data_IF_062512166844
#
_entry.id   IF_062512166844
#
_cell.length_a   1.000
_cell.length_b   1.000
_cell.length_c   1.000
_cell.angle_alpha   90.00
_cell.angle_beta   90.00
_cell.angle_gamma   90.00
#
_symmetry.space_group_name_H-M   'P 1'
#
loop_
_entity.id
_entity.type
_entity.pdbx_description
1 polymer ?
#
# COMPACT_ATOMS: atom_id res chain seq x y z
N UNK A 1 18.05 19.31 -5.12
CA UNK A 1 16.94 18.60 -5.81
C UNK A 1 15.79 17.71 -4.98
N UNK A 2 14.76 17.89 -4.14
CA UNK A 2 14.62 16.74 -3.12
C UNK A 2 13.15 16.18 -3.92
N UNK A 3 13.42 14.49 -3.97
CA UNK A 3 12.50 13.81 -4.15
C UNK A 3 12.07 12.89 -2.59
N UNK A 4 10.07 13.42 -2.88
CA UNK A 4 9.51 13.26 -2.32
C UNK A 4 8.61 12.26 -2.67
N UNK A 5 8.36 11.22 -1.16
CA UNK A 5 6.60 10.48 -1.87
C UNK A 5 5.79 10.67 -0.83
N UNK A 6 5.18 11.34 -1.41
CA UNK A 6 3.54 11.29 -0.62
C UNK A 6 2.08 10.41 -1.07
N UNK A 7 1.64 10.34 0.75
CA UNK A 7 0.53 9.32 0.29
C UNK A 7 -0.73 10.24 1.18
N UNK A 8 -1.49 10.48 0.54
CA UNK A 8 -2.46 12.19 1.49
C UNK A 8 -3.44 11.23 2.05
N UNK A 9 -3.81 10.05 1.31
CA UNK A 9 -4.70 9.90 1.62
C UNK A 9 -4.73 7.96 2.77
N UNK A 10 -5.86 7.58 3.32
CA UNK A 10 -5.20 6.18 3.92
C UNK A 10 -5.18 5.54 2.80
N UNK A 11 -4.54 4.05 3.18
CA UNK A 11 -5.22 2.75 2.22
C UNK A 11 -6.11 2.38 2.34
N UNK A 12 -6.78 1.75 1.19
CA UNK A 12 -8.42 1.07 1.13
C UNK A 12 -7.69 -0.23 1.09
N UNK A 13 -8.74 -1.03 1.62
CA UNK A 13 -8.64 -2.82 1.51
C UNK A 13 -9.85 -2.49 1.18
N UNK A 14 -10.26 -3.96 0.37
CA UNK A 14 -10.85 -5.02 -0.76
C UNK A 14 -10.73 -5.64 -0.28
N UNK A 15 -12.17 -6.59 0.30
CA UNK A 15 -12.19 -8.09 0.61
C UNK A 15 -12.85 -8.36 -1.05
N UNK A 16 -12.52 -9.46 -1.32
CA UNK A 16 -13.05 -9.97 -2.56
C UNK A 16 -13.38 -11.73 -2.20
N UNK A 17 -13.93 -12.01 -1.81
CA UNK A 17 -14.66 -13.70 -1.11
C UNK A 17 -13.18 -14.51 -0.45
N UNK A 18 -12.03 -14.39 -1.49
CA UNK A 18 -11.25 -15.56 -1.42
C UNK A 18 -9.64 -15.21 -1.27
N UNK A 19 -10.06 -13.42 -0.86
CA UNK A 19 -8.84 -12.20 -1.19
C UNK A 19 -8.48 -11.04 -0.73
N UNK A 20 -7.75 -10.57 0.42
CA UNK A 20 -7.95 -9.15 0.71
C UNK A 20 -6.77 -8.88 -0.45
N UNK A 21 -7.24 -7.48 -0.71
CA UNK A 21 -6.13 -6.29 -1.46
C UNK A 21 -6.45 -5.35 -0.85
N UNK A 22 -5.28 -4.47 -0.76
CA UNK A 22 -5.00 -3.42 -0.14
C UNK A 22 -4.09 -1.84 -1.17
N UNK A 23 -5.11 -1.48 -1.78
CA UNK A 23 -4.81 0.16 -2.56
C UNK A 23 -3.93 0.99 -1.83
N UNK A 24 -3.02 1.79 -2.26
CA UNK A 24 -2.26 3.13 -1.66
C UNK A 24 -2.27 3.83 -2.95
N UNK A 25 -2.51 5.26 -2.85
CA UNK A 25 -2.58 6.11 -3.95
C UNK A 25 -1.04 7.46 -3.05
N UNK A 26 -0.59 7.66 -4.34
CA UNK A 26 0.27 8.49 -3.98
C UNK A 26 0.94 9.57 -4.62
N UNK A 27 1.78 10.30 -4.91
CA UNK A 27 2.42 11.05 -5.69
C UNK A 27 3.88 11.12 -5.27
N UNK A 28 4.84 10.93 -6.30
CA UNK A 28 6.46 11.12 -6.49
C UNK A 28 6.53 12.79 -6.52
N UNK A 29 6.60 13.99 -5.85
CA UNK A 29 7.07 15.19 -6.07
C UNK A 29 8.27 15.87 -6.17
N UNK A 30 8.98 16.41 -7.21
CA UNK A 30 10.08 16.44 -7.32
C UNK A 30 10.12 17.76 -7.34
N UNK A 31 10.99 18.40 -6.11
CA UNK A 31 11.06 19.93 -5.67
C UNK A 31 12.35 20.57 -6.67
N UNK A 32 11.89 21.67 -7.89
CA UNK A 32 12.87 22.28 -8.29
C UNK A 32 13.75 23.02 -6.87
N UNK A 33 14.84 23.60 -6.96
CA UNK A 33 15.81 24.22 -5.75
C UNK A 33 15.22 25.46 -5.79
N UNK A 34 14.51 26.49 -6.23
CA UNK A 34 13.71 27.59 -6.40
C UNK A 34 12.41 27.89 -5.74
N UNK A 35 11.88 26.44 -5.39
CA UNK A 35 11.04 26.18 -4.29
C UNK A 35 9.33 26.33 -5.13
N UNK A 36 9.53 27.15 -6.57
CA UNK A 36 8.55 27.81 -6.94
C UNK A 36 7.72 27.33 -7.91
N UNK A 37 8.25 25.91 -8.17
CA UNK A 37 7.74 24.71 -8.97
C UNK A 37 7.67 23.33 -8.66
N UNK A 38 6.76 22.95 -8.87
CA UNK A 38 6.84 21.39 -8.13
C UNK A 38 6.84 20.54 -9.61
N UNK A 39 6.64 19.06 -9.67
CA UNK A 39 6.48 18.04 -10.52
C UNK A 39 6.36 16.98 -9.94
N UNK A 40 4.86 16.52 -10.09
CA UNK A 40 4.18 15.39 -9.47
C UNK A 40 4.00 14.89 -10.75
N UNK A 41 3.93 12.71 -10.21
CA UNK A 41 3.82 11.89 -10.75
C UNK A 41 3.00 11.16 -9.90
N UNK A 42 1.86 11.33 -9.82
CA UNK A 42 0.88 10.14 -9.21
C UNK A 42 1.33 8.82 -9.33
N UNK A 43 0.89 7.80 -8.76
CA UNK A 43 0.54 6.37 -8.76
C UNK A 43 0.07 5.73 -7.83
N UNK A 44 -0.99 4.43 -8.06
CA UNK A 44 -1.39 3.81 -7.45
C UNK A 44 -0.52 2.45 -7.22
N UNK A 45 -0.53 1.80 -6.18
CA UNK A 45 0.08 0.96 -5.59
C UNK A 45 -0.65 0.00 -5.32
N UNK A 46 -1.36 -1.48 -5.95
CA UNK A 46 -2.03 -2.82 -5.63
C UNK A 46 -0.91 -3.44 -5.17
N UNK A 47 -1.61 -4.34 -3.54
CA UNK A 47 -1.20 -5.37 -3.59
C UNK A 47 -1.88 -6.47 -3.08
N UNK A 48 -1.60 -7.96 -2.81
CA UNK A 48 -2.64 -8.57 -1.71
C UNK A 48 -1.98 -7.80 -0.37
N UNK A 49 -2.96 -8.12 0.43
CA UNK A 49 -2.77 -7.71 2.04
C UNK A 49 -2.99 -9.02 2.89
N UNK A 50 -1.88 -9.43 3.48
CA UNK A 50 -1.92 -10.40 4.12
C UNK A 50 -2.40 -9.57 6.06
N UNK A 51 -3.30 -10.46 6.65
CA UNK A 51 -3.99 -10.77 7.78
C UNK A 51 -3.28 -11.48 8.76
N UNK A 52 -2.48 -10.90 9.88
CA UNK A 52 -2.20 -12.17 10.64
C UNK A 52 -2.64 -11.37 12.42
N UNK A 53 -2.88 -12.32 12.91
CA UNK A 53 -3.16 -12.62 14.40
C UNK A 53 -2.26 -12.79 15.40
N UNK A 54 -1.85 -11.91 15.88
CA UNK A 54 -0.61 -11.96 17.00
C UNK A 54 -0.68 -11.49 17.82
N UNK A 55 -0.31 -11.60 19.26
CA UNK A 55 -1.02 -10.91 20.69
C UNK A 55 -1.97 -10.56 20.83
N UNK A 56 -3.22 -11.08 20.14
CA UNK A 56 -4.10 -10.54 20.39
C UNK A 56 -4.52 -9.39 19.03
N UNK A 57 -3.66 -9.24 18.25
CA UNK A 57 -3.70 -8.01 17.55
C UNK A 57 -4.18 -8.44 15.94
N UNK A 58 -5.17 -7.88 15.18
CA UNK A 58 -5.27 -8.25 13.71
C UNK A 58 -4.69 -7.18 13.01
N UNK A 59 -2.91 -7.58 12.32
CA UNK A 59 -2.17 -6.83 11.59
C UNK A 59 -2.22 -6.61 10.27
N UNK A 60 -2.58 -5.61 9.64
CA UNK A 60 -2.59 -5.73 8.07
C UNK A 60 -1.22 -4.97 7.29
N UNK A 61 -0.45 -6.11 6.09
CA UNK A 61 0.22 -6.08 5.52
C UNK A 61 0.20 -5.81 4.23
N UNK A 62 0.98 -5.15 3.41
CA UNK A 62 1.60 -5.36 1.95
C UNK A 62 1.76 -6.24 1.49
N UNK A 63 1.77 -7.37 0.57
CA UNK A 63 2.91 -8.28 0.31
C UNK A 63 3.81 -8.06 -0.70
N UNK A 64 4.62 -7.95 -0.11
CA UNK A 64 5.70 -7.15 -1.85
C UNK A 64 5.41 -7.94 -3.53
N UNK A 65 5.41 -9.46 -2.72
CA UNK A 65 5.98 -9.83 -4.28
C UNK A 65 4.41 -9.95 -4.90
N UNK A 66 3.58 -8.73 -4.23
CA UNK A 66 2.62 -9.03 -5.55
C UNK A 66 1.95 -7.90 -5.88
N UNK A 67 3.37 -7.30 -5.45
CA UNK A 67 2.86 -5.70 -5.54
C UNK A 67 2.51 -5.03 -7.38
N UNK A 68 1.46 -4.28 -7.40
CA UNK A 68 0.94 -4.12 -9.28
C UNK A 68 1.32 -2.47 -8.78
N UNK A 69 1.91 -1.68 -9.92
CA UNK A 69 2.33 -0.29 -9.78
C UNK A 69 1.43 0.76 -11.14
N UNK A 70 0.43 1.74 -10.77
CA UNK A 70 0.18 2.19 -11.90
C UNK A 70 0.29 3.50 -11.56
N UNK A 71 0.92 4.20 -13.10
CA UNK A 71 1.04 5.61 -12.95
C UNK A 71 -0.24 6.24 -13.65
N UNK A 72 -0.60 7.28 -12.75
CA UNK A 72 -1.18 8.23 -12.83
C UNK A 72 -1.05 9.03 -13.37
N UNK A 73 -1.39 11.16 -13.35
CA UNK A 73 -0.85 11.82 -13.89
C UNK A 73 0.66 12.21 -13.74
N UNK A 74 1.00 12.03 -14.98
CA UNK A 74 2.70 12.88 -14.75
C UNK A 74 2.79 13.85 -16.15
N UNK A 75 3.94 14.24 -16.48
CA UNK A 75 4.12 15.24 -17.32
C UNK A 75 4.49 15.05 -18.69
N UNK A 76 4.09 15.45 -19.23
CA UNK A 76 3.59 15.13 -20.89
C UNK A 76 5.05 14.75 -21.56
N UNK A 77 6.29 15.63 -21.03
CA UNK A 77 7.58 15.75 -21.32
C UNK A 77 8.54 13.84 -21.16
N UNK A 78 7.47 13.26 -19.79
CA UNK A 78 7.75 11.84 -20.26
C UNK A 78 6.77 10.17 -20.52
N UNK A 79 5.85 10.85 -21.34
CA UNK A 79 5.15 10.80 -22.17
C UNK A 79 6.07 8.92 -22.93
N UNK A 80 6.93 9.41 -23.97
CA UNK A 80 8.08 8.76 -24.54
C UNK A 80 9.28 7.72 -23.46
N UNK A 81 8.81 8.23 -21.92
CA UNK A 81 9.70 7.31 -21.08
C UNK A 81 8.98 6.65 -20.16
N UNK A 82 7.04 6.23 -20.26
CA UNK A 82 6.57 6.20 -19.71
C UNK A 82 6.57 4.67 -18.84
N UNK A 83 7.47 3.71 -19.10
CA UNK A 83 7.93 2.17 -18.79
C UNK A 83 9.21 2.47 -17.78
N UNK A 84 9.59 3.12 -18.34
CA UNK A 84 11.17 3.25 -17.47
C UNK A 84 10.73 4.53 -16.65
N UNK A 85 9.70 5.39 -16.57
CA UNK A 85 9.26 6.11 -15.32
C UNK A 85 8.31 4.96 -14.17
N UNK A 86 7.50 3.87 -15.09
CA UNK A 86 7.17 3.13 -13.92
C UNK A 86 7.80 1.85 -13.16
N UNK A 87 9.09 1.51 -14.15
CA UNK A 87 9.79 1.33 -13.31
C UNK A 87 10.73 1.50 -12.42
N UNK A 88 11.20 2.64 -12.57
CA UNK A 88 11.62 3.58 -11.42
C UNK A 88 10.60 3.71 -10.35
N UNK A 89 9.19 4.08 -10.45
CA UNK A 89 8.55 4.55 -9.41
C UNK A 89 8.52 2.90 -8.32
N UNK A 90 8.01 2.12 -9.25
CA UNK A 90 7.68 0.73 -8.80
C UNK A 90 8.99 0.25 -8.02
N UNK A 91 10.36 0.40 -8.46
CA UNK A 91 11.80 0.26 -7.87
C UNK A 91 12.02 0.72 -6.37
N UNK A 92 11.80 2.15 -6.21
CA UNK A 92 11.65 3.14 -5.55
C UNK A 92 10.42 2.77 -4.35
N UNK A 93 9.21 2.47 -5.09
CA UNK A 93 8.04 2.20 -4.06
C UNK A 93 8.54 1.31 -3.00
N UNK A 94 9.17 0.19 -4.12
CA UNK A 94 9.36 -1.07 -3.21
C UNK A 94 10.08 -1.18 -2.27
N UNK A 95 11.49 -0.40 -1.92
CA UNK A 95 12.61 -0.56 -1.41
C UNK A 95 12.66 0.51 -0.17
N UNK A 96 11.76 1.65 -0.79
CA UNK A 96 11.80 2.52 -0.05
C UNK A 96 10.43 2.79 0.93
N UNK A 97 9.14 2.90 0.12
CA UNK A 97 7.60 2.88 0.61
C UNK A 97 7.43 1.77 1.34
N UNK A 98 7.54 0.51 1.10
CA UNK A 98 6.49 -0.17 1.17
C UNK A 98 6.85 -1.24 2.77
N UNK A 99 8.77 -1.17 3.20
CA UNK A 99 9.25 -1.29 4.37
C UNK A 99 8.74 -0.46 5.34
N UNK A 100 8.70 0.72 5.09
CA UNK A 100 8.43 1.68 6.12
C UNK A 100 7.12 1.70 6.41
N UNK A 101 6.12 1.94 5.21
CA UNK A 101 4.87 1.87 5.58
C UNK A 101 3.71 0.35 5.90
N UNK A 102 4.76 -0.83 6.13
CA UNK A 102 4.20 -1.85 6.52
C UNK A 102 4.90 -1.59 7.66
N UNK A 103 5.61 -1.31 8.36
CA UNK A 103 6.17 -1.02 9.53
C UNK A 103 4.92 -0.25 10.31
N UNK A 104 4.78 1.11 9.73
CA UNK A 104 3.57 1.76 10.22
C UNK A 104 2.81 1.10 10.08
N UNK A 105 1.69 0.02 9.28
CA UNK A 105 0.65 -0.24 9.58
C UNK A 105 0.35 -1.38 10.40
N UNK A 106 1.60 -2.37 11.08
CA UNK A 106 1.74 -2.59 11.68
C UNK A 106 2.01 -2.76 13.24
N UNK A 107 1.61 -1.15 13.65
CA UNK A 107 1.44 -0.20 14.56
C UNK A 107 -0.11 0.45 14.57
N UNK A 108 -0.54 0.10 13.46
CA UNK A 108 -1.94 0.32 13.74
C UNK A 108 -2.42 -1.13 13.75
N UNK A 109 -2.62 -1.60 15.05
CA UNK A 109 -3.05 -2.92 15.66
C UNK A 109 -4.87 -2.50 15.75
N UNK A 110 -5.76 -3.51 15.28
CA UNK A 110 -7.03 -3.61 15.66
C UNK A 110 -6.99 -4.95 16.38
N UNK A 111 -7.39 -4.29 18.11
CA UNK A 111 -7.16 -5.43 19.10
C UNK A 111 -8.17 -6.48 18.99
N UNK A 112 -7.94 -7.47 19.16
CA UNK A 112 -9.16 -8.54 18.86
C UNK A 112 -10.14 -9.07 20.04
N UNK A 113 -11.24 -9.46 20.29
CA UNK A 113 -11.65 -9.41 21.67
C UNK A 113 -10.86 -10.40 22.33
N UNK A 114 -10.85 -10.02 23.52
CA UNK A 114 -9.97 -10.75 24.77
C UNK A 114 -10.81 -11.98 25.25
N UNK A 115 -11.17 -12.87 25.23
CA UNK A 115 -11.94 -14.18 25.68
C UNK A 115 -11.50 -15.20 26.24
N UNK A 116 -11.52 -15.03 27.88
CA UNK A 116 -10.93 -15.91 28.92
C UNK A 116 -10.47 -16.94 28.73
N UNK A 117 -9.47 -17.78 28.25
CA UNK A 117 -9.06 -19.44 27.52
C UNK A 117 -8.92 -19.30 26.00
N UNK A 118 -9.22 -18.21 25.41
CA UNK A 118 -8.69 -18.16 24.04
C UNK A 118 -7.87 -17.14 23.24
N UNK A 119 -7.26 -18.21 22.50
CA UNK A 119 -6.08 -17.43 21.98
C UNK A 119 -5.68 -17.31 20.26
N UNK A 120 -5.87 -16.18 19.82
CA UNK A 120 -5.98 -15.83 18.48
C UNK A 120 -4.36 -16.23 17.96
N UNK A 121 -3.72 -16.36 18.09
CA UNK A 121 -2.52 -16.54 18.07
C UNK A 121 -2.20 -17.29 16.77
N UNK A 122 -2.63 -18.49 16.26
CA UNK A 122 -2.74 -19.47 15.35
C UNK A 122 -4.33 -19.00 14.65
N UNK A 123 -5.07 -17.86 14.75
CA UNK A 123 -6.44 -17.62 14.26
C UNK A 123 -5.95 -17.93 12.51
N UNK A 124 -6.69 -17.82 11.88
CA UNK A 124 -6.71 -17.93 10.01
C UNK A 124 -7.90 -17.22 9.66
N UNK A 125 -7.75 -15.55 8.79
CA UNK A 125 -8.68 -15.26 7.90
C UNK A 125 -9.64 -15.93 7.13
N UNK A 126 -11.06 -16.11 7.13
CA UNK A 126 -11.75 -16.59 6.16
C UNK A 126 -12.67 -15.80 6.12
N UNK A 127 -13.01 -15.93 4.73
CA UNK A 127 -13.24 -14.33 3.74
C UNK A 127 -14.93 -15.51 3.73
N UNK A 128 -16.01 -14.73 3.71
CA UNK A 128 -17.51 -14.85 2.84
C UNK A 128 -17.60 -15.25 2.21
N UNK A 129 -18.41 -16.03 1.98
CA UNK A 129 -19.14 -16.24 -0.08
C UNK A 129 -19.95 -14.84 0.20
N UNK A 130 -20.66 -14.43 -0.18
CA UNK A 130 -21.52 -13.37 -0.80
C UNK A 130 -22.45 -14.22 -1.65
N UNK A 131 -23.22 -14.91 -1.34
CA UNK A 131 -24.26 -15.29 -1.98
C UNK A 131 -25.45 -14.68 -2.59
N UNK A 132 -24.83 -13.81 -4.04
CA UNK A 132 -25.82 -13.29 -4.90
C UNK A 132 -27.03 -14.19 -5.38
N UNK A 133 -28.04 -13.80 -4.47
CA UNK A 133 -29.47 -14.45 -4.44
C UNK A 133 -30.38 -13.43 -5.71
#
# INVERSE_FOLDING_TARGET
MGLTISTPDPPTVHLDGHRATVIQQGSLVLLRPSNTSSVSVSWKLLSKALFSSRNQELKLQFTPNSTMVTLGTYPAGLAKQEERLKAFVSELLRRMFLPHHNELLSEQHLPLPSIKGISFNKARVEFSEVNAG
#
